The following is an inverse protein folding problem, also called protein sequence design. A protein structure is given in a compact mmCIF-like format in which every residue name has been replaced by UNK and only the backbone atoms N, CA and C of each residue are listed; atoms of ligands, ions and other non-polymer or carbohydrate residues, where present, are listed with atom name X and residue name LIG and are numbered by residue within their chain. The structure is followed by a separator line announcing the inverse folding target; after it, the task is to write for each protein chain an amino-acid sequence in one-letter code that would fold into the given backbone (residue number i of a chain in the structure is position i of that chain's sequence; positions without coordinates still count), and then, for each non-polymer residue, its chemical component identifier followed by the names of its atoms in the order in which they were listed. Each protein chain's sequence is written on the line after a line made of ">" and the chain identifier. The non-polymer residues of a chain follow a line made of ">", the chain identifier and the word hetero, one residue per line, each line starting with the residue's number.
data_IF_445934458347
#
_entry.id   IF_445934458347
#
_cell.length_a   1.000
_cell.length_b   1.000
_cell.length_c   1.000
_cell.angle_alpha   90.00
_cell.angle_beta   90.00
_cell.angle_gamma   90.00
#
_symmetry.space_group_name_H-M   'P 1'
#
loop_
_entity.id
_entity.type
_entity.pdbx_description
1 polymer ?
#
# COMPACT_ATOMS: atom_id res chain seq x y z
N UNK A 1 -21.29 -0.14 21.33
CA UNK A 1 -20.05 1.17 20.53
C UNK A 1 -20.58 1.73 19.16
N UNK A 2 -20.95 2.92 19.16
CA UNK A 2 -21.32 3.53 18.07
C UNK A 2 -19.81 3.91 17.21
N UNK A 3 -20.35 3.78 15.45
CA UNK A 3 -18.77 4.10 14.66
C UNK A 3 -18.04 5.38 15.21
N UNK A 4 -16.87 5.67 14.99
CA UNK A 4 -16.62 7.27 14.55
C UNK A 4 -16.93 7.77 13.32
N UNK A 5 -17.37 9.00 13.96
CA UNK A 5 -18.10 9.99 13.01
C UNK A 5 -17.54 10.10 11.82
N UNK A 6 -16.39 10.19 11.86
CA UNK A 6 -16.31 10.34 9.85
C UNK A 6 -16.12 8.39 9.67
N UNK A 7 -15.48 7.69 10.30
CA UNK A 7 -15.76 6.36 9.81
C UNK A 7 -17.26 6.05 9.42
N UNK A 8 -18.34 6.81 10.62
CA UNK A 8 -19.68 6.19 9.43
C UNK A 8 -19.89 7.02 8.45
N UNK A 9 -19.23 8.54 8.13
CA UNK A 9 -19.77 8.86 7.03
C UNK A 9 -19.01 8.19 5.59
N UNK A 10 -17.93 7.41 5.97
CA UNK A 10 -17.04 6.74 5.03
C UNK A 10 -17.97 5.70 4.30
N UNK A 11 -18.10 5.15 5.53
CA UNK A 11 -19.20 4.19 5.43
C UNK A 11 -19.96 4.21 5.07
N UNK A 12 -20.83 4.96 4.84
CA UNK A 12 -22.25 5.31 4.30
C UNK A 12 -21.85 5.91 2.80
N UNK A 13 -20.96 6.87 2.35
CA UNK A 13 -20.63 7.44 1.07
C UNK A 13 -20.07 5.58 0.16
N UNK A 14 -19.40 4.42 1.12
CA UNK A 14 -19.22 3.53 0.46
C UNK A 14 -20.51 2.61 -0.04
N UNK A 15 -21.09 2.68 0.72
CA UNK A 15 -22.76 2.02 0.47
C UNK A 15 -23.14 2.66 -0.60
N UNK A 16 -23.50 3.93 -0.89
CA UNK A 16 -23.99 4.67 -1.71
C UNK A 16 -23.35 4.53 -3.28
N UNK A 17 -21.86 4.07 -3.21
CA UNK A 17 -21.63 3.53 -4.50
C UNK A 17 -22.15 2.56 -5.14
N UNK A 18 -22.74 1.50 -4.58
CA UNK A 18 -23.88 0.60 -5.05
C UNK A 18 -22.80 -0.69 -5.56
N UNK A 19 -21.61 -0.89 -4.89
CA UNK A 19 -20.52 -1.65 -5.75
C UNK A 19 -20.79 -3.22 -5.28
N UNK A 20 -20.67 -4.11 -6.25
CA UNK A 20 -21.17 -5.60 -5.80
C UNK A 20 -19.52 -5.87 -4.16
N UNK A 21 -20.03 -6.98 -3.40
CA UNK A 21 -19.30 -7.05 -2.31
C UNK A 21 -18.32 -7.81 -3.01
N UNK A 22 -16.75 -7.97 -2.30
CA UNK A 22 -15.97 -8.61 -3.37
C UNK A 22 -15.81 -9.96 -3.48
N UNK A 23 -16.84 -10.93 -2.99
CA UNK A 23 -17.26 -11.82 -3.30
C UNK A 23 -18.16 -12.31 -4.43
N UNK A 24 -19.02 -11.36 -5.00
CA UNK A 24 -20.16 -11.43 -5.71
C UNK A 24 -19.65 -10.83 -6.93
N UNK A 25 -18.28 -9.75 -7.19
CA UNK A 25 -17.78 -9.41 -8.68
C UNK A 25 -16.80 -10.21 -9.15
N UNK A 26 -15.82 -10.07 -10.03
CA UNK A 26 -15.10 -10.27 -10.72
C UNK A 26 -13.77 -9.87 -9.80
N UNK A 27 -12.51 -10.44 -10.35
CA UNK A 27 -11.19 -10.55 -9.52
C UNK A 27 -10.83 -9.15 -10.61
N UNK A 28 -10.61 -8.78 -11.50
CA UNK A 28 -10.74 -7.62 -12.25
C UNK A 28 -11.59 -6.30 -11.57
N UNK A 29 -12.90 -6.51 -11.70
CA UNK A 29 -13.77 -5.67 -11.14
C UNK A 29 -13.18 -5.01 -9.76
N UNK A 30 -12.80 -5.94 -8.79
CA UNK A 30 -12.14 -6.19 -7.02
C UNK A 30 -11.24 -5.33 -7.23
N UNK A 31 -10.32 -5.23 -8.49
CA UNK A 31 -8.61 -4.92 -8.53
C UNK A 31 -9.40 -3.74 -8.75
N UNK A 32 -9.99 -3.49 -9.42
CA UNK A 32 -10.14 -1.95 -9.98
C UNK A 32 -10.77 -0.94 -9.38
N UNK A 33 -12.14 -1.43 -8.46
CA UNK A 33 -12.45 -1.17 -7.07
C UNK A 33 -11.32 -0.53 -6.27
N UNK A 34 -10.45 -1.24 -6.11
CA UNK A 34 -8.89 -1.33 -4.99
C UNK A 34 -8.51 0.22 -5.25
N UNK A 35 -8.00 -0.25 -6.56
CA UNK A 35 -7.27 1.13 -7.15
C UNK A 35 -7.97 2.32 -7.14
N UNK A 36 -9.38 2.30 -6.89
CA UNK A 36 -10.40 3.50 -7.42
C UNK A 36 -9.90 4.32 -6.16
N UNK A 37 -9.83 3.74 -5.13
CA UNK A 37 -10.23 4.09 -3.85
C UNK A 37 -9.28 5.38 -3.38
N UNK A 38 -9.82 6.54 -2.91
CA UNK A 38 -8.75 7.36 -2.64
C UNK A 38 -7.51 7.17 -1.22
N UNK A 39 -6.11 7.30 -1.89
CA UNK A 39 -5.35 7.47 -0.96
C UNK A 39 -5.09 8.32 -0.28
N UNK A 40 -4.40 8.86 1.11
CA UNK A 40 -3.90 9.72 1.51
C UNK A 40 -2.42 10.20 0.57
N UNK A 41 -2.24 11.58 0.55
CA UNK A 41 -1.14 12.10 0.10
C UNK A 41 -0.03 11.42 0.82
N UNK A 42 0.91 10.81 -0.23
CA UNK A 42 2.48 10.10 0.11
C UNK A 42 3.12 10.98 0.32
N UNK A 43 3.98 10.17 1.88
CA UNK A 43 4.80 11.32 2.34
C UNK A 43 6.50 11.64 1.13
N UNK A 44 6.87 12.30 1.29
CA UNK A 44 8.24 12.88 0.05
C UNK A 44 9.18 11.74 1.04
N UNK A 45 9.98 11.12 -0.05
CA UNK A 45 11.30 9.94 0.26
C UNK A 45 12.43 10.57 -0.42
N UNK A 46 13.47 10.67 -0.11
CA UNK A 46 14.83 11.18 -0.60
C UNK A 46 15.16 10.01 -2.03
N UNK A 47 14.80 8.69 -1.79
CA UNK A 47 14.90 8.17 -2.69
C UNK A 47 13.82 6.91 -2.87
N UNK A 48 13.37 6.67 -4.12
CA UNK A 48 12.26 5.14 -4.51
C UNK A 48 12.81 5.01 -5.46
N UNK A 49 13.59 3.82 -5.87
CA UNK A 49 13.63 2.82 -6.31
C UNK A 49 13.28 1.43 -6.70
N UNK A 50 12.24 1.18 -7.82
CA UNK A 50 11.55 -0.16 -8.39
C UNK A 50 13.12 -1.18 -9.04
N UNK A 51 12.48 -2.07 -8.79
CA UNK A 51 13.71 -3.58 -8.70
C UNK A 51 13.44 -4.24 -8.67
N UNK A 52 14.11 -5.75 -8.83
CA UNK A 52 13.40 -6.94 -9.14
C UNK A 52 14.54 -7.76 -8.46
N UNK A 53 13.37 -9.04 -7.36
CA UNK A 53 14.64 -10.18 -7.42
C UNK A 53 14.22 -11.23 -7.27
N UNK A 54 14.95 -12.57 -7.50
CA UNK A 54 15.03 -13.42 -8.40
C UNK A 54 14.05 -14.66 -7.45
N UNK A 55 13.21 -14.82 -7.62
CA UNK A 55 12.19 -15.82 -6.99
C UNK A 55 12.06 -17.28 -7.69
N UNK A 56 11.08 -18.37 -6.73
CA UNK A 56 11.20 -19.78 -7.19
C UNK A 56 10.05 -20.00 -8.50
N UNK A 57 10.00 -19.17 -8.38
CA UNK A 57 8.65 -19.07 -10.07
C UNK A 57 9.26 -17.48 -10.55
N UNK A 58 9.85 -17.07 -11.06
CA UNK A 58 10.48 -16.10 -11.34
C UNK A 58 10.57 -14.94 -10.66
N UNK A 59 10.59 -13.51 -11.37
CA UNK A 59 11.40 -12.66 -11.11
C UNK A 59 10.09 -11.55 -9.99
N UNK A 60 10.35 -10.89 -8.94
CA UNK A 60 9.58 -10.34 -8.03
C UNK A 60 10.21 -8.85 -8.28
N UNK A 61 8.52 -8.14 -8.79
CA UNK A 61 9.01 -6.89 -8.74
C UNK A 61 8.86 -6.29 -7.00
N UNK A 62 9.70 -5.71 -6.55
CA UNK A 62 9.85 -4.64 -5.29
C UNK A 62 10.10 -3.25 -5.67
N UNK A 63 9.91 -2.48 -4.62
CA UNK A 63 10.41 -1.13 -4.28
C UNK A 63 11.36 -0.88 -3.28
N UNK A 64 12.50 0.15 -3.43
CA UNK A 64 12.80 0.26 -2.28
C UNK A 64 12.59 1.92 -1.82
N UNK A 65 12.75 2.05 -0.58
CA UNK A 65 12.30 3.32 -0.06
C UNK A 65 13.84 3.52 0.81
N UNK A 66 14.43 4.66 0.82
CA UNK A 66 15.59 5.49 1.70
C UNK A 66 15.19 6.76 1.99
N UNK A 67 14.98 7.38 3.10
CA UNK A 67 14.91 8.83 3.66
C UNK A 67 16.31 9.47 3.55
N UNK A 68 17.40 8.65 3.35
CA UNK A 68 18.80 9.40 3.38
C UNK A 68 19.28 9.39 1.76
N UNK A 69 20.36 10.55 1.49
CA UNK A 69 21.14 10.65 0.42
C UNK A 69 21.82 9.66 0.18
N UNK A 70 22.60 8.96 1.10
CA UNK A 70 23.57 7.90 0.94
C UNK A 70 23.85 6.80 1.79
N UNK A 71 22.30 5.87 1.33
CA UNK A 71 21.82 4.82 2.59
C UNK A 71 23.21 4.01 2.51
N UNK A 72 23.47 3.70 3.81
CA UNK A 72 24.42 2.45 3.90
C UNK A 72 24.61 1.86 5.10
N UNK A 73 24.14 0.60 5.81
CA UNK A 73 24.37 -0.12 6.91
C UNK A 73 23.33 0.01 7.45
N UNK A 74 21.80 0.67 6.99
CA UNK A 74 20.46 0.83 7.66
C UNK A 74 19.75 -0.56 8.30
N UNK A 75 19.35 -0.22 9.01
CA UNK A 75 18.01 -1.60 9.35
C UNK A 75 16.80 -1.11 8.19
N UNK A 76 16.31 -2.63 7.87
CA UNK A 76 16.00 -3.00 6.37
C UNK A 76 14.36 -3.39 7.39
N UNK A 77 13.41 -2.74 6.79
CA UNK A 77 11.99 -2.96 6.96
C UNK A 77 11.44 -4.01 5.40
N UNK A 78 11.18 -4.54 5.89
CA UNK A 78 10.41 -5.52 4.34
C UNK A 78 9.23 -5.81 5.01
N UNK A 79 8.17 -4.85 4.16
CA UNK A 79 6.73 -5.02 3.67
C UNK A 79 6.53 -5.76 2.95
N UNK A 80 5.41 -6.37 3.35
CA UNK A 80 4.63 -7.15 2.26
C UNK A 80 3.00 -6.21 2.08
N UNK A 81 2.73 -6.12 1.28
CA UNK A 81 1.36 -5.25 0.76
C UNK A 81 0.17 -6.10 1.45
N UNK A 82 -0.89 -5.43 1.80
CA UNK A 82 -2.22 -6.15 1.88
C UNK A 82 -3.09 -6.87 0.52
N UNK A 83 -4.42 -6.97 1.17
CA UNK A 83 -5.44 -6.92 -0.03
C UNK A 83 -5.41 -8.59 -0.39
N UNK A 84 -5.19 -9.57 0.94
CA UNK A 84 -5.88 -10.68 0.41
C UNK A 84 -4.96 -11.48 0.03
N UNK A 85 -4.21 -11.68 -1.09
CA UNK A 85 -3.45 -11.97 -1.82
C UNK A 85 -3.97 -11.92 -3.38
N UNK A 86 -4.76 -11.06 -3.27
CA UNK A 86 -5.97 -10.94 -4.72
C UNK A 86 -6.32 -9.47 -5.20
N UNK A 87 -5.47 -8.46 -4.48
CA UNK A 87 -6.48 -6.92 -4.74
C UNK A 87 -5.21 -6.27 -5.12
N UNK A 88 -3.86 -5.93 -4.21
CA UNK A 88 -3.24 -4.98 -4.66
C UNK A 88 -1.62 -5.36 -4.95
N UNK A 89 -1.17 -4.35 -4.97
CA UNK A 89 0.58 -4.55 -5.54
C UNK A 89 1.22 -3.31 -5.29
N UNK A 90 2.57 -3.09 -5.16
CA UNK A 90 3.71 -1.97 -4.74
C UNK A 90 3.13 -1.02 -5.02
N UNK A 91 1.78 -0.90 -5.60
CA UNK A 91 2.01 0.76 -6.43
C UNK A 91 0.30 1.00 -5.18
N UNK A 92 -0.52 0.17 -5.05
CA UNK A 92 -1.84 0.25 -4.05
C UNK A 92 -1.54 0.25 -2.72
N UNK A 93 0.29 -0.02 -2.02
CA UNK A 93 0.38 0.40 -0.86
C UNK A 93 1.79 1.57 -1.03
N UNK A 94 1.97 2.08 -1.69
CA UNK A 94 2.98 3.40 -1.82
C UNK A 94 2.96 4.12 -0.75
N UNK A 95 1.76 5.01 -0.58
CA UNK A 95 1.68 5.77 0.90
C UNK A 95 2.20 5.15 1.89
N UNK A 96 1.46 4.14 2.11
CA UNK A 96 2.01 3.32 3.12
C UNK A 96 3.66 3.35 3.42
N UNK A 97 4.27 2.21 2.76
CA UNK A 97 5.80 2.53 2.64
C UNK A 97 5.79 3.62 2.70
N UNK A 98 5.94 4.33 1.84
CA UNK A 98 6.66 5.89 2.62
C UNK A 98 6.40 6.22 3.71
N UNK A 99 5.38 6.13 4.23
CA UNK A 99 4.80 6.60 5.50
C UNK A 99 5.73 5.61 6.60
N UNK A 100 6.03 4.27 6.26
CA UNK A 100 6.53 3.72 7.37
C UNK A 100 8.30 4.05 6.87
N UNK A 101 8.99 4.55 5.79
CA UNK A 101 10.31 4.70 5.90
C UNK A 101 10.27 6.08 6.51
N UNK A 102 9.58 6.87 6.17
CA UNK A 102 9.97 8.57 6.99
C UNK A 102 9.34 8.35 8.27
N UNK A 103 8.88 7.80 8.85
CA UNK A 103 8.43 7.32 10.50
C UNK A 103 9.27 6.62 11.22
N UNK A 104 10.34 5.70 10.23
CA UNK A 104 11.34 4.68 10.99
C UNK A 104 12.26 5.04 11.35
N UNK A 105 12.45 5.44 12.34
CA UNK A 105 14.19 5.93 12.82
C UNK A 105 15.26 5.09 12.39
N UNK A 106 16.58 5.43 12.44
CA UNK A 106 17.67 4.45 12.12
C UNK A 106 17.73 4.38 13.58
N UNK A 107 18.07 2.81 13.84
CA UNK A 107 18.59 2.72 14.94
C UNK A 107 19.86 3.15 15.45
N UNK A 108 19.64 3.51 17.28
CA UNK A 108 20.90 3.79 17.70
C UNK A 108 22.18 3.25 17.74
#
# INVERSE_FOLDING_TARGET
>A
MPLDPDVAELVQALAETGAPALSEGTVEQARSNYFRTPTPPSDEIAHVTDSFVDGPHGSIPIRIYATTSQPAHLPVVVMFHGGGWVLSSVDGHDHVARRLAAFTPPAC
#
